data_IF_239501341712
#
_entry.id   IF_239501341712
#
_cell.length_a   1.000
_cell.length_b   1.000
_cell.length_c   1.000
_cell.angle_alpha   90.00
_cell.angle_beta   90.00
_cell.angle_gamma   90.00
#
_symmetry.space_group_name_H-M   'P 1'
#
loop_
_entity.id
_entity.type
_entity.pdbx_description
1 polymer ?
#
# COMPACT_ATOMS: atom_id res chain seq x y z
N UNK A 1 -47.73 -15.25 -51.39
CA UNK A 1 -47.84 -13.46 -50.75
C UNK A 1 -48.93 -13.57 -50.49
N UNK A 2 -49.93 -14.21 -51.17
CA UNK A 2 -51.56 -14.03 -51.04
C UNK A 2 -51.80 -14.75 -49.69
N UNK A 3 -51.75 -15.80 -49.03
CA UNK A 3 -51.70 -16.20 -47.37
C UNK A 3 -51.37 -15.35 -46.87
N UNK A 4 -50.48 -14.78 -47.02
CA UNK A 4 -49.37 -13.76 -46.17
C UNK A 4 -50.78 -12.54 -46.19
N UNK A 5 -51.05 -11.96 -47.09
CA UNK A 5 -51.54 -11.03 -46.97
C UNK A 5 -52.95 -11.21 -46.32
N UNK A 6 -53.27 -12.77 -46.27
CA UNK A 6 -54.73 -13.25 -45.53
C UNK A 6 -54.48 -13.07 -44.27
N UNK A 7 -53.21 -13.59 -43.89
CA UNK A 7 -52.59 -13.71 -42.61
C UNK A 7 -52.67 -12.68 -42.12
N UNK A 8 -51.63 -11.17 -42.63
CA UNK A 8 -52.05 -10.29 -42.29
C UNK A 8 -53.68 -9.71 -42.20
N UNK A 9 -54.06 -9.73 -42.55
CA UNK A 9 -55.71 -9.09 -42.69
C UNK A 9 -57.16 -9.72 -41.32
N UNK A 10 -56.63 -10.77 -41.07
CA UNK A 10 -57.12 -11.61 -40.46
C UNK A 10 -56.31 -11.52 -38.89
N UNK A 11 -55.45 -10.87 -39.00
CA UNK A 11 -54.59 -10.33 -37.40
C UNK A 11 -55.21 -9.21 -36.55
N UNK A 12 -55.98 -9.45 -35.50
CA UNK A 12 -56.10 -8.17 -34.33
C UNK A 12 -55.38 -6.67 -34.15
N UNK A 13 -54.96 -6.41 -35.14
CA UNK A 13 -53.94 -5.30 -35.49
C UNK A 13 -54.12 -4.25 -33.69
N UNK A 14 -55.17 -3.94 -33.29
CA UNK A 14 -56.04 -3.23 -32.13
C UNK A 14 -55.14 -3.69 -31.02
N UNK A 15 -54.99 -5.42 -30.82
CA UNK A 15 -54.38 -6.07 -29.62
C UNK A 15 -52.95 -6.31 -29.86
N UNK A 16 -52.60 -6.43 -30.99
CA UNK A 16 -51.34 -6.82 -31.51
C UNK A 16 -50.35 -5.66 -31.30
N UNK A 17 -50.29 -4.89 -32.22
CA UNK A 17 -50.08 -3.05 -32.22
C UNK A 17 -49.73 -2.49 -30.43
N UNK A 18 -50.49 -2.10 -29.63
CA UNK A 18 -50.12 -1.72 -28.09
C UNK A 18 -49.54 -3.22 -27.27
N UNK A 19 -49.72 -4.06 -27.63
CA UNK A 19 -48.79 -5.58 -27.08
C UNK A 19 -47.42 -5.57 -27.50
N UNK A 20 -47.08 -5.61 -28.61
CA UNK A 20 -46.01 -5.43 -29.35
C UNK A 20 -44.93 -4.03 -29.11
N UNK A 21 -45.65 -3.34 -29.02
CA UNK A 21 -45.13 -1.60 -28.73
C UNK A 21 -44.78 -1.67 -27.24
N UNK A 22 -45.58 -1.85 -25.99
CA UNK A 22 -45.09 -1.90 -24.64
C UNK A 22 -44.19 -2.87 -24.16
N UNK A 23 -43.78 -4.14 -24.88
CA UNK A 23 -42.86 -5.24 -25.14
C UNK A 23 -41.51 -4.34 -25.42
N UNK A 24 -41.76 -3.75 -26.86
CA UNK A 24 -40.71 -3.03 -27.37
C UNK A 24 -40.44 -1.89 -26.59
N UNK A 25 -41.38 -1.10 -25.64
CA UNK A 25 -41.11 0.20 -25.05
C UNK A 25 -39.97 -0.53 -23.34
N UNK A 26 -40.69 -1.42 -23.37
CA UNK A 26 -39.89 -2.03 -21.85
C UNK A 26 -38.74 -2.70 -21.99
N UNK A 27 -38.49 -2.87 -22.98
CA UNK A 27 -36.51 -3.53 -23.43
C UNK A 27 -35.95 -2.42 -23.90
N UNK A 28 -36.75 -1.55 -24.52
CA UNK A 28 -35.96 0.22 -24.78
C UNK A 28 -35.71 0.82 -23.14
N UNK A 29 -36.23 0.60 -22.48
CA UNK A 29 -36.42 0.89 -21.16
C UNK A 29 -35.47 0.46 -20.35
N UNK A 30 -35.46 -1.05 -20.10
CA UNK A 30 -34.33 -1.69 -19.58
C UNK A 30 -33.00 -1.77 -19.81
N UNK A 31 -32.98 -1.30 -21.43
CA UNK A 31 -31.36 -1.12 -22.21
C UNK A 31 -31.18 0.25 -21.76
N UNK A 32 -32.11 1.04 -21.57
CA UNK A 32 -31.41 2.34 -21.33
C UNK A 32 -30.81 2.72 -19.98
N UNK A 33 -31.96 2.10 -18.74
CA UNK A 33 -32.07 1.98 -17.30
C UNK A 33 -30.39 0.60 -17.63
N UNK A 34 -30.19 0.19 -18.10
CA UNK A 34 -28.97 -0.18 -17.68
C UNK A 34 -27.39 -0.28 -18.47
N UNK A 35 -27.28 0.74 -19.54
CA UNK A 35 -26.76 1.63 -20.20
C UNK A 35 -26.29 2.74 -19.11
N UNK A 36 -27.75 3.20 -18.56
CA UNK A 36 -27.54 4.42 -17.40
C UNK A 36 -25.97 4.06 -16.20
N UNK A 37 -26.65 2.92 -15.74
CA UNK A 37 -26.18 2.19 -14.68
C UNK A 37 -24.45 1.93 -14.75
N UNK A 38 -24.32 1.43 -16.16
CA UNK A 38 -22.77 1.20 -16.30
C UNK A 38 -22.65 2.05 -16.77
N UNK A 39 -22.75 3.41 -17.35
CA UNK A 39 -22.28 4.61 -17.71
C UNK A 39 -21.63 5.29 -16.74
N UNK A 40 -22.57 5.43 -15.55
CA UNK A 40 -22.61 6.22 -14.60
C UNK A 40 -21.12 5.37 -13.61
N UNK A 41 -21.55 3.66 -13.56
CA UNK A 41 -20.15 3.21 -13.11
C UNK A 41 -18.77 3.77 -14.15
N UNK A 42 -18.42 3.84 -15.41
CA UNK A 42 -17.78 4.18 -16.19
C UNK A 42 -17.23 5.52 -15.73
N UNK A 43 -18.27 6.85 -15.06
CA UNK A 43 -17.90 8.05 -15.13
C UNK A 43 -17.13 8.07 -13.47
N UNK A 44 -18.00 7.47 -12.48
CA UNK A 44 -16.78 7.10 -11.25
C UNK A 44 -15.61 6.60 -11.47
N UNK A 45 -15.45 5.70 -12.70
CA UNK A 45 -14.28 5.22 -12.51
C UNK A 45 -13.00 6.40 -13.12
N UNK A 46 -13.37 6.80 -14.37
CA UNK A 46 -12.59 7.96 -15.07
C UNK A 46 -12.45 9.36 -13.98
N UNK A 47 -13.65 9.29 -13.35
CA UNK A 47 -13.34 10.48 -12.10
C UNK A 47 -12.37 9.83 -11.17
N UNK A 48 -11.88 8.75 -10.51
CA UNK A 48 -11.27 8.08 -9.95
C UNK A 48 -10.15 8.19 -10.43
N UNK A 49 -9.39 7.90 -11.68
CA UNK A 49 -8.50 7.92 -12.18
C UNK A 49 -8.03 8.97 -12.74
N UNK A 50 -8.70 10.69 -12.51
CA UNK A 50 -8.37 11.70 -13.00
C UNK A 50 -8.07 12.49 -11.31
N UNK A 51 -8.13 11.74 -10.51
CA UNK A 51 -7.94 11.95 -9.05
C UNK A 51 -7.14 11.39 -8.58
N UNK A 52 -6.39 10.67 -9.46
CA UNK A 52 -4.97 9.32 -8.90
C UNK A 52 -5.65 8.74 -7.53
N UNK A 53 -7.10 8.35 -7.39
CA UNK A 53 -6.80 7.33 -6.64
C UNK A 53 -7.00 6.38 -7.34
N UNK A 54 -6.21 5.44 -6.49
CA UNK A 54 -6.00 3.75 -7.48
C UNK A 54 -6.11 2.91 -6.06
N UNK A 55 -7.01 2.01 -5.77
CA UNK A 55 -7.56 1.65 -5.45
C UNK A 55 -6.78 -0.13 -5.45
N UNK A 56 -5.24 0.16 -5.70
CA UNK A 56 -4.02 -0.60 -5.75
C UNK A 56 -3.37 -0.75 -4.65
N UNK A 57 -3.63 -2.62 -4.00
CA UNK A 57 -2.43 -3.10 -3.10
C UNK A 57 -1.31 -3.51 -4.18
N UNK A 58 0.22 -3.09 -3.48
CA UNK A 58 1.17 -3.44 -4.15
C UNK A 58 1.55 -4.28 -3.24
N UNK A 59 2.44 -5.24 -3.04
CA UNK A 59 3.04 -6.24 -2.53
C UNK A 59 5.08 -5.97 -2.94
N UNK A 60 5.38 -4.93 -2.22
CA UNK A 60 7.09 -4.80 -2.60
C UNK A 60 8.03 -5.01 -1.40
N UNK A 61 9.22 -5.72 -2.13
CA UNK A 61 10.19 -5.94 -1.40
C UNK A 61 11.46 -4.87 -1.32
N UNK A 62 11.88 -4.18 -0.38
CA UNK A 62 12.82 -3.00 -0.87
C UNK A 62 14.11 -4.02 -0.08
N UNK A 63 15.03 -3.10 -0.93
CA UNK A 63 16.70 -3.76 -0.93
C UNK A 63 17.74 -2.63 -1.24
N UNK A 64 18.89 -2.94 -0.37
CA UNK A 64 20.04 -1.71 -0.59
C UNK A 64 21.20 -2.35 -1.05
N UNK A 65 21.35 -2.39 -2.01
CA UNK A 65 22.56 -2.55 -3.17
C UNK A 65 23.69 -1.45 -2.72
N UNK A 66 24.99 -2.66 -2.49
CA UNK A 66 25.64 -1.48 -2.61
C UNK A 66 26.41 -0.99 -3.69
N UNK A 67 26.93 0.24 -3.88
CA UNK A 67 27.20 1.16 -5.18
C UNK A 67 28.45 1.28 -5.31
N UNK A 68 29.09 1.52 -3.95
CA UNK A 68 30.73 1.60 -4.10
C UNK A 68 30.79 1.00 -2.22
N UNK A 69 31.83 0.20 -2.66
CA UNK A 69 31.75 -0.72 -1.41
C UNK A 69 32.73 0.34 -0.02
N UNK A 70 33.51 1.53 -0.84
CA UNK A 70 34.53 1.80 0.17
C UNK A 70 33.77 3.02 0.73
N UNK A 71 32.66 3.68 0.13
CA UNK A 71 31.82 4.63 0.73
C UNK A 71 31.18 4.59 1.24
N UNK A 72 30.60 3.64 1.51
CA UNK A 72 28.96 2.79 2.06
C UNK A 72 27.73 3.43 1.42
N UNK A 73 27.87 4.04 -0.07
CA UNK A 73 27.04 4.51 -0.74
C UNK A 73 26.23 3.31 -0.84
N UNK A 74 24.80 3.24 -0.93
CA UNK A 74 23.87 2.20 -1.42
C UNK A 74 22.56 2.86 -2.33
N UNK A 75 21.95 2.24 -3.16
CA UNK A 75 21.00 1.94 -4.07
C UNK A 75 19.86 1.38 -3.06
N UNK A 76 19.24 2.50 -2.95
CA UNK A 76 17.60 1.47 -2.31
C UNK A 76 17.00 1.51 -4.13
N UNK A 77 16.77 -0.23 -3.92
CA UNK A 77 15.80 -0.73 -5.30
C UNK A 77 14.49 -1.13 -4.25
N UNK A 78 13.85 -1.32 -5.35
CA UNK A 78 12.30 -2.36 -4.80
C UNK A 78 11.70 -2.65 -6.30
N UNK A 79 11.27 -4.24 -5.73
CA UNK A 79 10.95 -4.75 -6.20
C UNK A 79 9.11 -5.71 -6.25
N UNK A 80 8.14 -5.57 -7.11
CA UNK A 80 6.79 -6.56 -6.77
C UNK A 80 7.33 -7.74 -6.43
N UNK A 81 7.02 -8.57 -5.46
CA UNK A 81 6.70 -9.86 -5.05
C UNK A 81 5.64 -10.77 -5.40
N UNK A 82 4.96 -10.13 -5.27
CA UNK A 82 3.65 -10.66 -5.51
C UNK A 82 2.92 -9.60 -6.75
N UNK A 83 1.87 -10.02 -7.43
CA UNK A 83 0.87 -9.38 -8.79
C UNK A 83 -0.13 -8.11 -7.72
N UNK A 84 0.02 -7.19 -8.50
CA UNK A 84 -0.92 -6.30 -8.17
C UNK A 84 -2.36 -6.49 -8.10
N UNK A 85 -2.75 -6.31 -7.42
CA UNK A 85 -4.35 -6.82 -6.72
C UNK A 85 -5.01 -5.08 -6.68
N UNK A 86 -6.51 -5.04 -6.72
CA UNK A 86 -7.20 -3.95 -6.32
C UNK A 86 -7.60 -4.35 -5.53
N UNK A 87 -8.15 -3.37 -4.19
CA UNK A 87 -8.66 -3.77 -2.63
C UNK A 87 -10.35 -4.72 -3.12
N UNK A 88 -10.56 -4.23 -3.83
CA UNK A 88 -11.93 -5.16 -4.48
C UNK A 88 -11.95 -6.79 -4.60
N UNK A 89 -10.18 -7.12 -5.25
CA UNK A 89 -9.97 -8.17 -5.09
C UNK A 89 -9.10 -9.10 -4.46
N UNK A 90 -8.61 -7.70 -3.25
CA UNK A 90 -7.81 -8.76 -2.22
C UNK A 90 -8.64 -8.79 -1.11
N UNK A 91 -9.46 -8.08 -0.78
CA UNK A 91 -10.41 -8.47 0.36
C UNK A 91 -12.26 -8.87 -0.09
N UNK A 92 -12.55 -10.38 0.58
CA UNK A 92 -14.00 -10.48 0.77
C UNK A 92 -15.33 -9.37 1.19
N UNK A 93 -14.26 -9.18 2.26
CA UNK A 93 -15.51 -8.65 3.62
C UNK A 93 -15.71 -6.69 2.57
N UNK A 94 -16.85 -6.30 2.68
CA UNK A 94 -17.30 -4.97 1.82
C UNK A 94 -16.62 -3.82 3.45
N UNK A 95 -16.97 -4.92 4.00
CA UNK A 95 -16.41 -3.23 5.55
C UNK A 95 -14.73 -3.26 5.55
N UNK A 96 -14.67 -4.34 5.16
CA UNK A 96 -13.26 -4.29 5.48
C UNK A 96 -12.32 -3.44 4.14
N UNK A 97 -12.74 -3.26 3.10
CA UNK A 97 -12.47 -2.39 2.47
C UNK A 97 -12.43 -1.22 2.52
N UNK A 98 -14.16 -0.45 2.71
CA UNK A 98 -14.02 0.63 3.13
C UNK A 98 -13.27 1.14 4.04
N UNK A 99 -13.35 0.35 5.07
CA UNK A 99 -12.11 0.59 6.32
C UNK A 99 -10.86 0.94 5.91
N UNK A 100 -10.16 0.15 5.06
CA UNK A 100 -9.01 0.12 4.50
C UNK A 100 -8.92 1.58 3.38
N UNK A 101 -9.57 1.76 2.39
CA UNK A 101 -9.99 3.27 2.03
C UNK A 101 -9.54 4.33 2.89
N UNK A 102 -10.29 4.17 4.09
CA UNK A 102 -10.78 5.60 4.95
C UNK A 102 -9.17 5.37 5.52
N UNK A 103 -8.44 4.33 5.86
CA UNK A 103 -7.74 4.10 6.87
C UNK A 103 -6.12 4.72 5.89
N UNK A 104 -6.57 4.71 4.79
CA UNK A 104 -5.66 4.32 3.31
C UNK A 104 -5.06 6.32 3.66
N UNK A 105 -6.62 7.14 3.41
CA UNK A 105 -6.91 8.43 3.21
C UNK A 105 -6.36 9.24 4.60
N UNK A 106 -6.09 8.85 5.84
CA UNK A 106 -5.66 9.63 6.61
C UNK A 106 -4.12 9.16 7.22
N UNK A 107 -3.15 8.38 6.25
CA UNK A 107 -2.15 8.69 6.05
C UNK A 107 -1.61 9.71 5.63
N UNK A 108 -0.22 10.14 6.15
CA UNK A 108 0.65 11.46 6.11
C UNK A 108 2.12 10.91 5.87
N UNK A 109 2.24 12.09 5.06
CA UNK A 109 4.12 11.76 5.00
C UNK A 109 5.19 11.57 6.61
N UNK A 110 4.42 12.07 7.49
CA UNK A 110 4.88 11.83 8.57
C UNK A 110 4.42 10.27 9.28
N UNK A 111 3.28 10.11 8.89
CA UNK A 111 2.69 8.92 9.36
C UNK A 111 2.47 8.11 8.00
N UNK A 112 3.51 7.22 7.90
CA UNK A 112 2.90 6.86 6.38
C UNK A 112 2.00 4.95 6.55
N UNK A 113 2.19 4.89 7.81
CA UNK A 113 2.02 3.47 8.39
C UNK A 113 0.58 3.29 8.14
N UNK A 114 -0.48 2.68 8.02
CA UNK A 114 -1.78 2.37 7.75
C UNK A 114 -2.29 1.83 9.16
N UNK A 115 -2.91 2.90 9.79
CA UNK A 115 -3.42 2.70 11.32
C UNK A 115 -4.27 1.58 11.44
N UNK A 116 -3.95 0.56 11.49
CA UNK A 116 -4.99 -1.40 11.53
C UNK A 116 -4.84 -1.35 12.74
N UNK A 117 -5.23 -0.29 13.94
CA UNK A 117 -6.02 -0.21 15.69
C UNK A 117 -7.09 -1.30 15.41
N UNK A 118 -7.12 -1.99 16.37
CA UNK A 118 -8.53 -2.66 16.66
C UNK A 118 -8.51 -4.40 16.01
N UNK A 119 -9.72 -4.47 15.70
CA UNK A 119 -10.13 -5.98 15.08
C UNK A 119 -9.98 -6.07 13.78
N UNK A 120 -10.86 -5.33 13.53
CA UNK A 120 -11.04 -5.04 11.67
C UNK A 120 -9.63 -4.42 11.06
N UNK A 121 -8.90 -3.39 11.91
CA UNK A 121 -7.61 -3.33 11.15
C UNK A 121 -6.41 -4.50 11.31
N UNK A 122 -6.44 -5.40 12.44
CA UNK A 122 -5.94 -6.20 12.86
C UNK A 122 -6.78 -7.60 11.27
N UNK A 123 -7.55 -7.79 11.04
CA UNK A 123 -8.54 -8.40 9.76
C UNK A 123 -7.64 -7.72 8.52
N UNK A 124 -7.13 -6.61 8.28
CA UNK A 124 -6.88 -6.28 6.92
C UNK A 124 -5.77 -6.55 6.92
N UNK A 125 -5.21 -6.43 7.81
CA UNK A 125 -3.05 -6.67 7.43
C UNK A 125 -3.06 -8.39 7.93
N UNK A 126 -3.73 -8.75 8.90
CA UNK A 126 -3.67 -10.05 8.63
C UNK A 126 -3.78 -10.84 6.89
N UNK A 127 -4.99 -10.26 6.49
CA UNK A 127 -5.78 -10.93 5.03
C UNK A 127 -4.25 -10.43 4.21
N UNK A 128 -3.97 -9.13 4.10
CA UNK A 128 -3.08 -8.87 3.31
C UNK A 128 -1.75 -10.09 3.48
N UNK A 129 -1.07 -9.89 4.73
CA UNK A 129 0.17 -10.88 4.92
C UNK A 129 -0.42 -12.49 4.23
N UNK A 130 -1.88 -13.05 4.97
CA UNK A 130 -1.98 -14.52 3.85
C UNK A 130 -1.93 -14.34 2.81
N UNK A 131 -2.54 -13.36 2.32
CA UNK A 131 -2.37 -12.90 0.58
C UNK A 131 -1.00 -13.29 0.03
N UNK A 132 0.05 -12.47 0.41
CA UNK A 132 1.50 -12.18 0.48
C UNK A 132 2.04 -13.90 0.45
N UNK A 133 2.09 -14.28 1.98
CA UNK A 133 2.39 -15.46 2.16
C UNK A 133 2.06 -17.03 1.39
N UNK A 134 0.57 -16.57 0.99
CA UNK A 134 0.00 -17.67 -0.04
C UNK A 134 1.07 -17.44 -1.22
N UNK A 135 1.09 -16.59 -1.69
CA UNK A 135 1.65 -16.70 -2.96
C UNK A 135 3.39 -16.86 -3.29
N UNK A 136 3.51 -16.67 -1.44
CA UNK A 136 5.55 -17.21 -1.65
C UNK A 136 5.72 -18.36 -1.65
N UNK A 137 4.40 -19.41 -1.03
CA UNK A 137 4.31 -20.59 0.02
C UNK A 137 4.95 -21.62 -0.80
N UNK A 138 5.46 -21.65 -2.38
CA UNK A 138 5.80 -22.39 -3.70
C UNK A 138 7.06 -21.85 -4.33
N UNK A 139 7.39 -20.25 -3.22
CA UNK A 139 8.66 -19.69 -4.12
C UNK A 139 9.89 -21.18 -3.56
N UNK A 140 10.73 -21.14 -4.92
CA UNK A 140 12.07 -21.95 -4.61
C UNK A 140 13.40 -20.88 -3.96
N UNK A 141 13.03 -20.07 -3.24
CA UNK A 141 13.97 -19.44 -2.72
C UNK A 141 13.69 -19.18 -1.44
N UNK A 142 14.95 -19.67 -0.62
CA UNK A 142 15.13 -19.77 1.01
C UNK A 142 14.51 -18.96 1.75
N UNK A 143 13.77 -19.20 2.91
CA UNK A 143 13.37 -18.19 3.92
C UNK A 143 13.93 -17.87 4.40
N UNK A 144 13.71 -16.33 4.68
CA UNK A 144 14.30 -15.29 5.47
C UNK A 144 13.00 -14.87 6.09
N UNK A 145 13.42 -14.24 7.63
CA UNK A 145 12.69 -13.33 8.04
C UNK A 145 12.57 -12.02 7.36
N UNK A 146 11.33 -11.23 7.01
CA UNK A 146 10.79 -10.05 6.37
C UNK A 146 10.02 -9.48 7.40
N UNK A 147 10.64 -8.36 7.62
CA UNK A 147 9.69 -7.33 8.44
C UNK A 147 8.44 -6.45 7.26
N UNK A 148 7.24 -6.84 7.35
CA UNK A 148 5.78 -6.79 6.85
C UNK A 148 5.11 -5.54 7.34
N UNK A 149 4.97 -4.60 6.55
CA UNK A 149 4.25 -3.21 7.16
C UNK A 149 3.27 -2.76 5.43
N UNK A 150 1.58 -2.44 6.12
CA UNK A 150 0.94 -1.97 5.06
C UNK A 150 1.23 -0.60 5.49
N UNK A 151 1.31 0.47 4.13
CA UNK A 151 1.83 2.05 3.64
C UNK A 151 0.90 2.70 2.82
N UNK A 152 0.76 3.60 3.11
CA UNK A 152 -0.14 4.61 1.57
C UNK A 152 1.05 5.70 1.93
N UNK A 153 1.32 6.22 0.80
CA UNK A 153 2.28 7.45 0.73
C UNK A 153 1.09 8.76 0.65
N UNK A 154 1.40 9.42 1.19
CA UNK A 154 0.45 10.57 1.10
C UNK A 154 0.20 11.69 -0.33
N UNK A 155 -0.99 11.56 -0.47
CA UNK A 155 -1.81 12.06 -1.18
C UNK A 155 -1.47 13.32 -2.17
N UNK A 156 -1.38 14.17 -1.18
CA UNK A 156 -0.70 15.47 -1.82
C UNK A 156 0.41 15.58 -2.53
N UNK A 157 1.28 14.19 -2.41
CA UNK A 157 2.74 14.64 -2.54
C UNK A 157 2.66 13.61 -3.69
N UNK A 158 2.29 12.69 -3.81
CA UNK A 158 1.86 11.87 -4.99
C UNK A 158 1.30 11.62 -5.68
N UNK A 159 1.54 11.40 -7.21
CA UNK A 159 0.31 11.28 -8.11
C UNK A 159 -0.32 10.40 -8.08
N UNK A 160 -0.28 9.31 -7.69
CA UNK A 160 -1.27 7.86 -7.48
C UNK A 160 -1.30 7.20 -6.10
N UNK A 161 -2.15 7.71 -5.63
CA UNK A 161 -2.83 7.03 -4.33
C UNK A 161 -2.25 5.24 -4.31
N UNK A 162 -2.07 4.71 -3.61
CA UNK A 162 -1.61 3.43 -3.84
C UNK A 162 -1.24 2.42 -2.74
N UNK A 163 -2.23 1.80 -2.09
CA UNK A 163 -1.65 1.00 -0.10
C UNK A 163 -0.53 -0.12 -1.31
N UNK A 164 0.63 0.15 -0.36
CA UNK A 164 2.04 -0.62 -0.56
C UNK A 164 2.17 -1.53 0.55
N UNK A 165 2.21 -3.02 0.45
CA UNK A 165 2.48 -3.97 1.44
C UNK A 165 4.41 -4.15 1.28
N UNK A 166 4.82 -3.33 2.40
CA UNK A 166 6.41 -3.36 2.40
C UNK A 166 7.12 -4.52 2.84
N UNK A 167 8.41 -4.98 2.46
CA UNK A 167 8.65 -5.86 2.78
C UNK A 167 10.16 -5.27 3.31
N UNK A 168 11.11 -5.83 3.94
CA UNK A 168 12.49 -5.03 4.32
C UNK A 168 12.86 -6.08 5.38
N UNK A 169 14.44 -6.12 4.90
CA UNK A 169 15.18 -6.64 6.08
C UNK A 169 15.29 -5.59 7.59
N UNK A 170 15.71 -6.57 8.54
CA UNK A 170 15.45 -5.15 9.73
C UNK A 170 16.67 -4.95 10.00
N UNK A 171 17.56 -5.39 9.35
CA UNK A 171 19.26 -4.71 9.66
C UNK A 171 19.20 -3.71 8.09
N UNK A 172 18.47 -3.60 7.39
CA UNK A 172 18.39 -2.76 6.61
C UNK A 172 17.42 -1.44 6.73
N UNK A 173 16.46 -2.15 7.61
CA UNK A 173 15.58 -0.97 8.39
C UNK A 173 15.97 -0.29 9.29
N UNK A 174 16.74 -0.46 10.17
CA UNK A 174 17.22 -0.13 11.30
C UNK A 174 18.27 1.21 10.71
N UNK A 175 18.90 0.93 9.55
CA UNK A 175 19.76 2.42 9.03
C UNK A 175 18.86 3.06 8.57
N UNK A 176 17.74 3.38 8.52
CA UNK A 176 17.03 4.30 7.72
C UNK A 176 16.42 5.26 8.48
N UNK A 177 16.47 4.77 9.97
CA UNK A 177 16.44 5.50 11.44
C UNK A 177 17.13 6.91 11.82
N UNK A 178 18.74 6.43 11.10
CA UNK A 178 19.42 7.91 10.88
C UNK A 178 19.22 8.32 9.87
N UNK A 179 18.89 9.49 9.77
CA UNK A 179 18.34 10.51 9.00
C UNK A 179 19.50 11.34 8.26
N UNK A 180 20.52 11.44 8.23
CA UNK A 180 21.93 12.14 7.94
C UNK A 180 22.31 10.97 7.17
N UNK A 181 22.30 9.53 7.99
CA UNK A 181 22.69 8.49 6.85
C UNK A 181 22.06 8.17 5.76
N UNK A 182 20.35 8.63 5.55
CA UNK A 182 19.32 8.61 4.75
C UNK A 182 19.82 9.59 3.68
N UNK A 183 20.15 10.84 4.12
CA UNK A 183 20.55 11.83 3.33
C UNK A 183 22.24 11.79 2.93
N UNK A 184 23.05 11.01 3.09
CA UNK A 184 24.53 11.34 2.22
C UNK A 184 24.78 9.93 1.62
N UNK A 185 24.34 8.58 2.37
CA UNK A 185 24.37 7.60 1.89
C UNK A 185 23.33 6.80 0.73
N UNK A 186 22.11 6.85 0.85
CA UNK A 186 21.21 6.27 0.03
C UNK A 186 21.34 7.21 -1.27
N UNK A 187 20.90 6.18 -2.61
CA UNK A 187 20.98 6.86 -3.93
C UNK A 187 19.83 6.01 -4.11
N UNK A 188 18.54 6.60 -5.48
CA UNK A 188 17.04 5.65 -5.78
C UNK A 188 17.42 5.20 -7.26
N UNK A 189 16.87 4.29 -7.71
CA UNK A 189 16.82 4.34 -8.86
C UNK A 189 16.23 5.25 -9.45
N UNK A 190 15.10 5.98 -9.22
CA UNK A 190 14.08 7.06 -9.81
C UNK A 190 14.40 8.57 -8.99
N UNK A 191 14.43 9.57 -9.89
CA UNK A 191 14.32 10.86 -8.71
C UNK A 191 13.10 11.12 -8.04
N UNK A 192 11.98 10.71 -8.48
CA UNK A 192 10.79 10.53 -7.80
C UNK A 192 10.95 9.42 -6.33
N UNK A 193 11.59 8.58 -6.75
CA UNK A 193 11.50 7.50 -5.62
C UNK A 193 11.74 7.95 -3.64
N UNK A 194 12.46 9.63 -4.08
CA UNK A 194 13.01 10.51 -2.59
C UNK A 194 12.08 10.08 -1.60
N UNK A 195 10.70 10.13 -2.06
CA UNK A 195 9.53 9.99 -0.88
C UNK A 195 10.00 8.25 -0.16
N UNK A 196 10.03 7.65 -0.66
CA UNK A 196 10.32 6.29 -0.31
C UNK A 196 11.37 5.91 0.81
N UNK A 197 12.22 6.64 0.69
CA UNK A 197 13.92 7.34 1.56
C UNK A 197 12.71 7.86 2.64
N UNK A 198 12.18 8.84 2.63
CA UNK A 198 11.42 9.85 3.97
C UNK A 198 10.25 8.49 4.15
N UNK A 199 9.54 7.68 3.98
CA UNK A 199 8.73 6.93 4.18
C UNK A 199 9.30 5.61 4.99
N UNK A 200 10.52 5.13 4.41
CA UNK A 200 11.40 3.98 5.04
C UNK A 200 12.08 4.47 6.28
N UNK A 201 12.23 5.88 6.65
CA UNK A 201 12.98 6.92 7.35
C UNK A 201 11.94 6.69 8.84
N UNK A 202 10.56 7.05 8.06
CA UNK A 202 9.67 6.53 8.95
C UNK A 202 8.70 5.69 9.97
N UNK A 203 8.94 4.68 9.22
CA UNK A 203 8.67 3.70 9.17
C UNK A 203 9.83 2.63 10.10
N UNK A 204 10.91 3.19 10.11
CA UNK A 204 12.30 2.60 11.13
C UNK A 204 11.85 3.32 12.25
N UNK A 205 12.10 4.70 12.66
CA UNK A 205 11.76 5.31 13.72
C UNK A 205 10.39 4.85 14.42
N UNK A 206 9.60 4.68 13.92
CA UNK A 206 8.12 4.11 14.44
C UNK A 206 8.54 2.51 14.75
N UNK A 207 9.13 1.89 14.34
CA UNK A 207 9.67 0.29 14.60
C UNK A 207 10.62 0.21 16.06
N UNK A 208 11.92 1.08 15.61
CA UNK A 208 12.21 1.58 16.93
C UNK A 208 11.91 1.74 18.06
N UNK A 209 10.80 2.53 18.33
CA UNK A 209 9.90 3.43 19.26
C UNK A 209 8.95 2.04 19.64
N UNK A 210 8.57 1.27 18.67
CA UNK A 210 7.71 0.11 18.95
C UNK A 210 8.26 -0.61 20.09
N UNK A 211 9.91 -1.08 19.59
CA UNK A 211 10.70 -2.14 19.80
C UNK A 211 11.25 -1.67 21.68
N UNK A 212 10.93 -0.07 21.59
CA UNK A 212 11.77 0.50 23.05
C UNK A 212 10.39 0.50 23.75
N UNK A 213 8.92 0.28 23.00
CA UNK A 213 7.85 0.35 24.35
C UNK A 213 7.40 -1.36 24.82
N UNK A 214 8.18 -1.69 24.19
CA UNK A 214 7.58 -3.26 24.23
C UNK A 214 8.01 -3.60 25.67
N UNK A 215 7.21 -3.83 26.53
CA UNK A 215 7.31 -4.44 28.19
C UNK A 215 8.22 -6.09 27.39
N UNK A 216 9.68 -5.49 28.35
CA UNK A 216 10.65 -6.76 28.65
C UNK A 216 9.60 -7.88 29.07
N UNK A 217 8.83 -8.49 28.58
CA UNK A 217 8.04 -9.95 29.57
C UNK A 217 8.92 -10.62 29.90
N UNK A 218 8.97 -10.64 31.53
CA UNK A 218 10.09 -12.04 31.72
C UNK A 218 9.00 -13.15 32.23
N UNK A 219 8.90 -13.78 31.58
CA UNK A 219 8.03 -15.45 32.13
C UNK A 219 6.81 -15.91 31.61
N UNK A 220 6.38 -16.54 31.01
CA UNK A 220 5.01 -18.05 30.85
C UNK A 220 4.16 -17.16 31.30
N UNK A 221 3.56 -16.76 29.67
CA UNK A 221 2.71 -17.59 29.31
C UNK A 221 2.15 -16.92 28.25
N UNK A 222 2.50 -17.47 26.84
CA UNK A 222 2.26 -17.09 25.56
C UNK A 222 0.70 -17.29 25.53
N UNK A 223 -0.29 -16.38 25.30
CA UNK A 223 -2.13 -16.19 25.56
C UNK A 223 -2.15 -17.02 24.27
N UNK A 224 -2.94 -18.27 24.19
CA UNK A 224 -3.01 -19.15 22.99
C UNK A 224 -3.63 -18.17 21.44
N UNK A 225 -4.14 -16.88 22.05
CA UNK A 225 -4.65 -15.98 21.01
C UNK A 225 -4.02 -14.20 21.68
N UNK A 226 -3.06 -13.87 20.36
CA UNK A 226 -3.02 -12.27 20.36
C UNK A 226 -4.13 -11.54 20.96
N UNK A 227 -4.07 -10.33 22.06
CA UNK A 227 -5.08 -9.41 21.90
C UNK A 227 -5.20 -8.93 20.57
N UNK A 228 -6.24 -9.11 19.72
CA UNK A 228 -6.41 -8.56 18.12
C UNK A 228 -6.99 -7.04 18.37
N UNK A 229 -6.52 -6.59 19.58
CA UNK A 229 -7.42 -4.80 19.98
C UNK A 229 -5.85 -4.08 19.73
N UNK A 230 -4.86 -4.93 19.99
CA UNK A 230 -3.66 -4.31 19.65
C UNK A 230 -2.36 -5.21 19.66
N UNK A 231 -2.48 -5.42 18.25
CA UNK A 231 -1.41 -5.99 17.33
C UNK A 231 -0.43 -5.23 16.84
N UNK A 232 0.59 -5.71 16.71
CA UNK A 232 1.83 -4.78 15.89
C UNK A 232 1.44 -5.03 14.43
N UNK A 233 1.83 -3.55 13.66
CA UNK A 233 1.94 -3.04 12.63
C UNK A 233 2.25 -3.33 11.30
N UNK A 234 3.83 -3.48 12.13
CA UNK A 234 4.99 -4.51 11.72
C UNK A 234 5.30 -5.93 11.75
N UNK A 235 4.90 -6.83 11.30
CA UNK A 235 4.96 -7.71 11.24
C UNK A 235 6.14 -8.81 11.07
N UNK A 236 7.05 -9.83 11.63
CA UNK A 236 7.31 -10.56 11.09
C UNK A 236 7.35 -11.58 10.39
N UNK A 237 7.70 -11.90 8.87
CA UNK A 237 6.94 -12.51 8.13
C UNK A 237 8.37 -13.97 7.59
N UNK A 238 8.34 -15.27 7.60
CA UNK A 238 9.03 -15.83 7.59
C UNK A 238 8.87 -15.96 5.52
N UNK A 239 9.76 -15.68 4.57
CA UNK A 239 9.44 -15.41 3.36
C UNK A 239 10.65 -16.14 2.58
N UNK A 240 10.30 -16.84 1.61
CA UNK A 240 11.19 -17.04 0.36
C UNK A 240 11.04 -15.74 -0.61
N UNK A 241 12.06 -15.01 -0.64
CA UNK A 241 11.61 -13.54 -1.49
C UNK A 241 13.46 -13.44 -2.54
N UNK A 242 13.50 -13.42 -3.09
CA UNK A 242 14.87 -13.27 -4.04
C UNK A 242 15.91 -12.25 -3.88
N UNK A 243 16.78 -12.90 -3.45
CA UNK A 243 17.69 -11.86 -2.67
C UNK A 243 18.62 -11.59 -3.59
N UNK A 244 18.91 -12.13 -4.60
CA UNK A 244 20.06 -11.73 -5.75
C UNK A 244 19.28 -10.52 -6.77
N UNK A 245 18.61 -9.34 -6.34
CA UNK A 245 17.89 -8.64 -7.12
C UNK A 245 19.23 -7.65 -8.04
N UNK A 246 18.92 -7.23 -8.85
CA UNK A 246 19.60 -6.20 -9.40
C UNK A 246 19.03 -4.98 -9.67
N UNK A 247 19.81 -3.81 -9.76
CA UNK A 247 19.79 -2.25 -10.28
C UNK A 247 19.07 -2.14 -11.54
N UNK A 248 17.61 -1.57 -11.94
CA UNK A 248 17.57 -1.18 -13.03
C UNK A 248 17.77 0.01 -14.21
N UNK A 249 18.51 0.90 -13.24
CA UNK A 249 18.81 2.22 -13.62
C UNK A 249 20.17 2.47 -12.55
N UNK A 250 21.02 3.65 -13.30
CA UNK A 250 22.14 3.99 -12.57
C UNK A 250 21.45 5.11 -11.09
N UNK A 251 22.18 4.48 -10.20
CA UNK A 251 22.14 5.42 -9.24
C UNK A 251 21.42 7.05 -9.14
N UNK A 252 20.61 7.04 -8.45
CA UNK A 252 20.46 8.60 -8.60
C UNK A 252 20.65 9.37 -7.27
N UNK A 253 21.14 10.50 -7.24
CA UNK A 253 21.40 11.15 -5.96
C UNK A 253 19.69 12.07 -5.87
N UNK A 254 19.18 11.83 -4.58
CA UNK A 254 18.72 12.67 -4.23
C UNK A 254 19.29 13.94 -4.25
N UNK A 255 18.32 15.71 -4.65
CA UNK A 255 19.23 16.68 -4.11
C UNK A 255 18.00 17.23 -3.06
N UNK A 256 18.06 16.86 -1.70
CA UNK A 256 17.44 17.31 -0.58
C UNK A 256 17.47 19.11 -0.47
N UNK A 257 18.51 19.51 -1.18
CA UNK A 257 17.83 21.13 -1.03
C UNK A 257 16.89 21.11 -1.53
N UNK A 258 16.25 20.74 -2.47
CA UNK A 258 14.82 20.74 -3.37
C UNK A 258 13.58 20.43 -2.24
N UNK A 259 14.05 19.12 -1.79
CA UNK A 259 12.87 18.37 -0.98
C UNK A 259 13.08 18.77 0.38
N UNK A 260 13.79 19.18 1.35
CA UNK A 260 13.23 19.41 2.46
C UNK A 260 12.76 20.82 2.76
N UNK A 261 12.69 21.47 2.19
CA UNK A 261 11.39 22.48 2.29
C UNK A 261 9.80 21.98 2.32
N UNK A 262 9.47 21.19 1.30
CA UNK A 262 8.53 20.34 0.87
C UNK A 262 8.54 19.65 2.53
N UNK A 263 9.28 19.25 3.11
CA UNK A 263 9.00 18.18 4.34
C UNK A 263 8.82 18.95 5.08
N UNK A 264 9.23 20.11 5.29
CA UNK A 264 9.43 20.83 6.29
C UNK A 264 7.78 21.67 6.58
N UNK A 265 7.21 21.93 5.02
CA UNK A 265 6.00 22.66 4.62
C UNK A 265 5.33 21.33 5.63
N UNK A 266 5.15 20.36 5.47
CA UNK A 266 4.39 18.85 5.95
C UNK A 266 4.18 18.81 7.15
N UNK A 267 5.50 19.30 8.06
CA UNK A 267 5.43 19.26 9.25
C UNK A 267 6.28 17.72 9.43
N UNK A 268 6.75 16.94 8.72
CA UNK A 268 7.95 16.22 8.76
C UNK A 268 9.26 16.64 9.50
N UNK A 269 9.52 16.12 11.17
CA UNK A 269 10.13 16.24 11.69
C UNK A 269 11.48 15.10 11.37
N UNK A 270 12.56 15.77 10.66
CA UNK A 270 13.82 14.90 10.21
C UNK A 270 14.78 14.82 11.11
N UNK A 271 14.83 15.22 12.50
CA UNK A 271 15.54 15.27 13.32
C UNK A 271 15.82 13.72 13.94
N UNK A 272 17.29 13.20 13.56
CA UNK A 272 17.47 12.33 14.57
C UNK A 272 18.13 13.01 15.93
N UNK A 273 17.34 12.74 16.68
CA UNK A 273 17.48 12.94 18.17
C UNK A 273 18.16 11.39 18.62
N UNK A 274 19.78 11.38 18.48
CA UNK A 274 20.29 10.47 19.12
C UNK A 274 20.18 10.83 20.41
N UNK A 275 19.98 9.73 21.44
CA UNK A 275 19.91 10.25 22.96
C UNK A 275 21.67 10.61 23.04
N UNK A 276 21.49 11.75 23.70
CA UNK A 276 22.96 12.31 24.21
C UNK A 276 23.23 11.49 24.85
N UNK A 277 24.15 10.60 24.94
CA UNK A 277 24.69 9.97 25.87
C UNK A 277 25.41 10.87 26.98
N UNK A 278 25.10 10.58 28.36
CA UNK A 278 24.61 11.94 29.57
C UNK A 278 26.47 11.90 29.70
N UNK A 279 26.84 13.15 29.45
CA UNK A 279 27.83 14.05 29.78
C UNK A 279 28.41 13.24 31.48
N UNK A 280 29.79 12.45 31.53
CA UNK A 280 30.46 11.84 32.25
C UNK A 280 31.10 13.27 32.96
N UNK A 281 30.08 13.91 33.97
CA UNK A 281 31.30 14.47 34.98
C UNK A 281 31.97 15.69 34.71
N UNK A 282 31.04 17.09 34.00
CA UNK A 282 31.48 18.28 34.75
C UNK A 282 31.73 18.11 36.37
N UNK A 283 32.51 17.78 36.96
CA UNK A 283 32.19 17.63 38.66
C UNK A 283 33.20 18.93 39.21
N UNK A 284 33.62 19.62 38.96
CA UNK A 284 34.02 20.46 39.51
C UNK A 284 34.16 20.39 41.16
N UNK A 285 35.23 19.96 41.86
CA UNK A 285 35.46 20.52 43.32
C UNK A 285 37.24 19.59 43.12
#
# INVERSE_FOLDING_TARGET
MEALMEWLSEMEWQRVVPEVFGKAVGVLLGIAISWWVLFRKRLKYLDRLRRGDSDELLFQAHYLLPVDEEDGTVQLVFRNVAPRRTIDDAYDNPSARETLRQLARSTTLNAPIVPTEGRVGFEILNDAASILTGWLATSSMPRKVWLFCMTCEDRHVVRKECIRCFLFQEDELLRFADWRWCRDHVRVERPWHWLRVVTLHRIACYHRDEQIALPVVPDRSIPLVDDQRQHRRIMRLALGVCDSEVATSEPCRVDWGDKEPILIRRGVLMSSQTPSSPRKGESEV
#
